data_IF_218635525417
#
_entry.id   IF_218635525417
#
_cell.length_a   1.000
_cell.length_b   1.000
_cell.length_c   1.000
_cell.angle_alpha   90.00
_cell.angle_beta   90.00
_cell.angle_gamma   90.00
#
_symmetry.space_group_name_H-M   'P 1'
#
loop_
_entity.id
_entity.type
_entity.pdbx_description
1 polymer ?
#
# COMPACT_ATOMS: atom_id res chain seq x y z
N UNK A 1 49.65 27.31 24.99
CA UNK A 1 48.48 26.27 26.66
C UNK A 1 47.70 26.96 25.94
N UNK A 2 46.42 26.50 26.09
CA UNK A 2 45.84 25.98 26.52
C UNK A 2 44.63 26.80 27.13
N UNK A 3 43.08 27.01 27.20
CA UNK A 3 42.23 25.76 27.14
C UNK A 3 40.45 26.29 27.06
N UNK A 4 40.03 25.74 26.12
CA UNK A 4 38.55 25.82 26.13
C UNK A 4 37.73 26.95 26.22
N UNK A 5 37.37 27.41 25.77
CA UNK A 5 35.74 28.11 26.09
C UNK A 5 34.17 27.06 24.97
N UNK A 6 33.11 26.76 26.25
CA UNK A 6 32.46 26.29 26.02
C UNK A 6 31.67 25.55 24.80
N UNK A 7 31.64 24.61 24.30
CA UNK A 7 30.51 23.84 23.10
C UNK A 7 29.58 23.17 24.56
N UNK A 8 28.69 23.81 24.80
CA UNK A 8 27.56 23.21 25.07
C UNK A 8 26.36 22.28 23.98
N UNK A 9 27.21 21.00 23.89
CA UNK A 9 26.20 19.89 23.18
C UNK A 9 25.60 19.23 24.24
N UNK A 10 24.19 20.04 24.18
CA UNK A 10 23.03 19.70 24.22
C UNK A 10 22.36 18.64 23.38
N UNK A 11 23.05 17.42 23.83
CA UNK A 11 23.15 15.91 22.93
C UNK A 11 21.28 16.01 23.20
N UNK A 12 20.35 15.57 22.83
CA UNK A 12 18.89 15.73 22.52
C UNK A 12 19.17 13.95 21.81
N UNK A 13 19.14 13.32 23.22
CA UNK A 13 18.85 12.03 23.35
C UNK A 13 17.19 11.56 22.63
N UNK A 14 17.23 11.38 21.38
CA UNK A 14 15.86 11.10 21.09
C UNK A 14 15.68 9.82 21.62
N UNK A 15 14.78 9.43 22.45
CA UNK A 15 14.40 8.17 22.98
C UNK A 15 14.03 7.38 21.38
N UNK A 16 14.93 5.73 21.21
CA UNK A 16 14.83 5.06 19.79
C UNK A 16 13.66 4.36 20.72
N UNK A 17 12.08 4.28 20.64
CA UNK A 17 11.28 3.84 20.71
C UNK A 17 11.27 2.38 20.00
N UNK A 18 11.71 1.29 20.33
CA UNK A 18 12.12 0.28 19.80
C UNK A 18 10.23 -0.02 19.40
N UNK A 19 9.60 0.42 18.40
CA UNK A 19 8.70 -0.45 18.02
C UNK A 19 8.85 -1.41 17.65
N UNK A 20 8.71 -2.72 18.77
CA UNK A 20 8.04 -3.87 18.68
C UNK A 20 6.94 -3.98 17.79
N UNK A 21 7.21 -3.92 16.40
CA UNK A 21 6.08 -4.57 15.37
C UNK A 21 5.55 -5.71 15.39
N UNK A 22 4.71 -5.28 15.97
CA UNK A 22 3.38 -6.59 15.78
C UNK A 22 3.33 -6.64 13.98
N UNK A 23 4.32 -7.50 13.40
CA UNK A 23 3.70 -8.06 12.31
C UNK A 23 2.76 -8.89 12.58
N UNK A 24 1.65 -9.20 11.58
CA UNK A 24 0.22 -9.78 11.45
C UNK A 24 1.33 -11.35 11.18
N UNK A 25 0.60 -12.66 11.65
CA UNK A 25 1.43 -13.63 11.65
C UNK A 25 1.36 -13.75 10.25
N UNK A 26 1.74 -14.41 9.77
CA UNK A 26 2.49 -14.67 8.00
C UNK A 26 1.68 -16.00 7.75
N UNK A 27 1.07 -16.54 8.60
CA UNK A 27 -0.13 -17.57 7.95
C UNK A 27 -1.21 -16.97 8.74
N UNK A 28 -2.29 -15.97 8.77
CA UNK A 28 -3.36 -16.22 9.59
C UNK A 28 -4.36 -16.99 9.31
N UNK A 29 -5.28 -17.09 10.33
CA UNK A 29 -6.00 -18.54 10.42
C UNK A 29 -7.27 -18.22 9.32
N UNK A 30 -7.05 -16.80 8.91
CA UNK A 30 -8.40 -16.39 8.24
C UNK A 30 -8.13 -16.73 6.78
N UNK A 31 -7.14 -16.78 6.84
CA UNK A 31 -6.70 -17.15 4.92
C UNK A 31 -6.57 -18.59 4.50
N UNK A 32 -6.72 -19.82 5.38
CA UNK A 32 -7.20 -20.83 5.25
C UNK A 32 -8.41 -21.18 5.15
N UNK A 33 -9.39 -19.79 5.26
CA UNK A 33 -10.57 -20.47 5.72
C UNK A 33 -11.54 -19.18 4.34
N UNK A 34 -11.49 -18.15 4.17
CA UNK A 34 -12.03 -16.84 3.69
C UNK A 34 -11.04 -15.97 2.69
N UNK A 35 -11.71 -15.74 1.69
CA UNK A 35 -10.75 -14.36 0.75
C UNK A 35 -10.92 -13.36 1.96
N UNK A 36 -9.66 -12.90 1.85
CA UNK A 36 -9.77 -11.12 2.11
C UNK A 36 -9.62 -10.03 1.35
N UNK A 37 -9.48 -9.06 1.65
CA UNK A 37 -9.53 -7.71 1.05
C UNK A 37 -8.38 -7.14 1.58
N UNK A 38 -6.89 -6.90 1.23
CA UNK A 38 -5.83 -6.84 1.67
C UNK A 38 -5.58 -5.59 1.59
N UNK A 39 -5.65 -4.93 0.21
CA UNK A 39 -4.73 -3.89 -0.04
C UNK A 39 -5.93 -3.26 -1.10
N UNK A 40 -5.72 -1.74 -1.20
CA UNK A 40 -5.92 -1.03 -2.61
C UNK A 40 -4.97 -0.18 -2.86
N UNK A 41 -4.55 -0.44 -4.30
CA UNK A 41 -3.65 0.02 -5.24
C UNK A 41 -4.39 0.98 -5.68
N UNK A 42 -4.12 2.29 -6.29
CA UNK A 42 -4.45 3.71 -6.99
C UNK A 42 -3.28 3.93 -8.02
N UNK A 43 -3.83 4.37 -8.76
CA UNK A 43 -3.05 4.68 -10.46
C UNK A 43 -3.72 6.03 -10.69
N UNK A 44 -2.54 6.97 -10.82
CA UNK A 44 -2.94 8.25 -11.99
C UNK A 44 -3.37 7.39 -13.53
N UNK A 45 -4.53 7.59 -13.87
CA UNK A 45 -4.79 6.79 -15.51
C UNK A 45 -4.69 8.15 -15.97
N UNK A 46 -5.53 8.79 -15.89
CA UNK A 46 -5.56 10.52 -16.55
C UNK A 46 -5.09 11.53 -15.92
N UNK A 47 -3.25 12.38 -16.17
CA UNK A 47 -3.34 13.32 -15.37
C UNK A 47 -4.62 14.79 -15.40
N UNK A 48 -4.67 15.34 -14.38
CA UNK A 48 -5.45 16.87 -14.54
C UNK A 48 -4.28 18.05 -14.51
N UNK A 49 -5.21 19.05 -14.57
CA UNK A 49 -4.11 20.59 -15.09
C UNK A 49 -3.14 20.41 -13.98
N UNK A 50 -2.70 20.01 -13.00
CA UNK A 50 -1.19 19.85 -12.22
C UNK A 50 -0.10 18.47 -12.15
N UNK A 51 -0.89 18.04 -13.35
CA UNK A 51 0.16 16.95 -13.87
C UNK A 51 1.47 17.05 -14.39
N UNK A 52 1.48 18.89 -15.28
CA UNK A 52 2.30 18.92 -16.34
C UNK A 52 3.63 19.31 -15.29
N UNK A 53 3.61 19.60 -14.09
CA UNK A 53 4.11 20.33 -13.06
C UNK A 53 4.97 19.31 -12.27
N UNK A 54 4.75 18.24 -11.93
CA UNK A 54 5.26 17.20 -11.79
C UNK A 54 6.74 16.37 -12.68
N UNK A 55 7.80 15.92 -12.25
CA UNK A 55 8.35 15.40 -12.62
C UNK A 55 7.65 14.13 -13.56
N UNK A 56 7.77 13.53 -14.81
CA UNK A 56 7.49 12.42 -15.46
C UNK A 56 8.09 11.22 -14.94
N UNK A 57 7.38 10.18 -14.54
CA UNK A 57 7.89 8.71 -14.08
C UNK A 57 8.63 8.28 -15.04
N UNK A 58 8.83 6.82 -15.10
CA UNK A 58 9.85 5.90 -15.71
C UNK A 58 8.43 5.46 -16.57
N UNK A 59 8.49 5.24 -18.27
CA UNK A 59 7.78 4.99 -18.97
C UNK A 59 7.19 3.68 -18.80
N UNK A 60 7.40 2.69 -18.01
CA UNK A 60 6.81 1.33 -17.40
C UNK A 60 6.45 1.61 -16.21
N UNK A 61 6.21 2.48 -15.58
CA UNK A 61 5.86 3.40 -14.39
C UNK A 61 4.29 3.81 -14.29
N UNK A 62 3.66 3.76 -13.33
CA UNK A 62 2.34 4.42 -13.33
C UNK A 62 2.35 5.38 -11.69
N UNK A 63 2.39 7.14 -11.96
CA UNK A 63 2.40 7.85 -10.96
C UNK A 63 0.68 7.11 -9.73
N UNK A 64 1.10 7.56 -8.93
CA UNK A 64 0.29 6.92 -7.24
C UNK A 64 0.05 8.39 -7.12
N UNK A 65 1.06 8.88 -6.60
CA UNK A 65 0.89 10.64 -6.06
C UNK A 65 -0.08 11.28 -6.80
N UNK A 66 -1.40 10.71 -6.83
CA UNK A 66 -2.23 12.04 -7.31
C UNK A 66 -2.65 13.13 -7.01
N UNK A 67 -2.88 13.87 -7.79
CA UNK A 67 -3.36 15.55 -7.77
C UNK A 67 -4.30 15.95 -8.17
N UNK A 68 -4.49 17.01 -7.17
CA UNK A 68 -6.23 17.25 -7.93
C UNK A 68 -6.59 17.20 -9.11
N UNK A 69 -7.55 17.05 -9.71
CA UNK A 69 -7.90 17.06 -11.14
C UNK A 69 -7.59 15.74 -11.80
N UNK A 70 -6.92 15.06 -10.75
CA UNK A 70 -6.36 13.80 -11.82
C UNK A 70 -7.39 12.54 -11.78
N UNK A 71 -7.66 11.87 -12.96
CA UNK A 71 -8.46 10.67 -12.65
C UNK A 71 -7.43 9.34 -11.90
N UNK A 72 -8.26 8.48 -11.01
CA UNK A 72 -7.51 7.82 -10.99
C UNK A 72 -7.79 6.49 -10.83
N UNK A 73 -7.99 5.78 -11.21
CA UNK A 73 -7.67 3.84 -10.84
C UNK A 73 -7.69 3.79 -9.98
N UNK A 74 -8.52 3.01 -9.01
CA UNK A 74 -8.57 1.44 -8.27
C UNK A 74 -8.40 0.19 -8.55
N UNK A 75 -7.29 -0.63 -7.85
CA UNK A 75 -7.27 -2.18 -7.79
C UNK A 75 -7.31 -2.71 -6.35
N UNK A 76 -8.03 -3.50 -6.30
CA UNK A 76 -8.17 -3.95 -5.46
C UNK A 76 -7.16 -5.29 -5.05
N UNK A 77 -6.73 -5.62 -3.85
CA UNK A 77 -6.36 -6.91 -3.99
C UNK A 77 -6.81 -8.05 -2.80
N UNK A 78 -7.26 -8.70 -3.59
CA UNK A 78 -8.21 -10.20 -2.47
C UNK A 78 -7.34 -11.00 -2.75
N UNK A 79 -6.68 -11.53 -1.65
CA UNK A 79 -6.34 -12.74 -1.74
C UNK A 79 -6.84 -13.82 -0.60
N UNK A 80 -7.33 -15.05 -1.48
CA UNK A 80 -8.19 -16.39 -0.90
C UNK A 80 -6.92 -17.35 -0.73
N UNK A 81 -7.58 -18.47 -0.46
CA UNK A 81 -6.68 -19.61 0.53
C UNK A 81 -6.27 -19.89 -1.18
N UNK A 82 -6.86 -20.18 -2.22
CA UNK A 82 -6.42 -20.39 -3.69
C UNK A 82 -4.96 -19.23 -4.33
N UNK A 83 -4.85 -18.55 -3.71
CA UNK A 83 -4.29 -17.33 -3.73
C UNK A 83 -5.27 -15.95 -4.27
N UNK A 84 -4.41 -15.33 -4.90
CA UNK A 84 -4.77 -13.81 -5.45
C UNK A 84 -5.90 -14.04 -6.71
N UNK A 85 -6.98 -13.36 -5.94
CA UNK A 85 -8.25 -13.51 -7.00
C UNK A 85 -8.47 -12.32 -7.80
N UNK A 86 -8.69 -12.60 -9.20
CA UNK A 86 -8.71 -11.56 -9.82
C UNK A 86 -10.33 -10.35 -9.65
N UNK A 87 -9.74 -9.21 -9.47
CA UNK A 87 -10.69 -8.19 -9.15
C UNK A 87 -11.69 -8.06 -10.19
N UNK A 88 -12.28 -8.73 -10.83
CA UNK A 88 -13.20 -9.05 -12.05
C UNK A 88 -13.90 -9.53 -11.65
N UNK A 89 -13.77 -10.69 -10.81
CA UNK A 89 -14.44 -11.84 -10.08
C UNK A 89 -15.42 -10.95 -8.93
N UNK A 90 -14.49 -9.82 -8.57
CA UNK A 90 -14.95 -8.80 -7.02
C UNK A 90 -16.35 -8.16 -7.50
N UNK A 91 -17.08 -8.05 -6.89
CA UNK A 91 -18.50 -7.18 -7.08
C UNK A 91 -18.35 -5.81 -5.82
N UNK A 92 -16.97 -5.55 -5.78
CA UNK A 92 -16.63 -4.06 -5.13
C UNK A 92 -17.30 -3.05 -5.23
N UNK A 93 -18.05 -1.91 -4.42
CA UNK A 93 -18.66 -0.69 -4.25
C UNK A 93 -17.13 0.04 -3.17
N UNK A 94 -16.90 1.45 -3.49
CA UNK A 94 -15.91 1.94 -3.64
C UNK A 94 -17.32 3.13 -2.87
N UNK A 95 -16.66 4.05 -1.55
CA UNK A 95 -16.98 5.60 -0.68
C UNK A 95 -16.15 5.82 -0.57
N UNK A 96 -16.27 7.52 -1.04
CA UNK A 96 -15.46 8.44 -0.04
C UNK A 96 -15.81 8.53 1.29
N UNK A 97 -15.24 8.72 2.18
CA UNK A 97 -15.45 9.03 3.43
C UNK A 97 -14.91 10.47 3.70
N UNK A 98 -15.52 11.40 5.21
CA UNK A 98 -14.60 12.22 5.94
C UNK A 98 -13.08 11.73 6.54
N UNK A 99 -12.30 12.22 6.41
CA UNK A 99 -11.04 11.83 6.94
C UNK A 99 -10.27 12.17 7.95
N UNK A 100 -11.54 12.73 8.71
CA UNK A 100 -11.54 13.35 10.20
C UNK A 100 -12.28 11.90 10.70
N UNK A 101 -12.89 11.74 10.06
CA UNK A 101 -14.54 10.58 10.46
C UNK A 101 -14.37 8.99 10.24
N UNK A 102 -15.08 8.62 11.28
CA UNK A 102 -15.06 6.97 10.69
C UNK A 102 -15.89 6.78 9.58
N UNK A 103 -15.28 5.94 9.16
CA UNK A 103 -16.08 5.79 7.10
C UNK A 103 -16.49 4.60 7.52
N UNK A 104 -17.41 3.94 8.17
CA UNK A 104 -18.28 3.14 8.61
C UNK A 104 -19.61 4.11 8.89
N UNK A 105 -19.37 4.72 10.07
CA UNK A 105 -20.54 5.62 10.18
C UNK A 105 -20.56 6.64 9.31
N UNK A 106 -19.91 7.06 8.21
CA UNK A 106 -20.41 7.40 7.14
C UNK A 106 -21.39 7.05 6.10
N UNK A 107 -21.29 5.94 6.16
CA UNK A 107 -22.13 4.81 4.84
C UNK A 107 -23.65 5.04 5.55
N UNK A 108 -23.82 5.49 6.75
CA UNK A 108 -25.47 5.29 7.31
C UNK A 108 -26.06 6.34 7.22
N UNK A 109 -25.31 7.68 6.23
CA UNK A 109 -26.08 8.24 5.46
C UNK A 109 -26.60 8.33 4.38
N UNK A 110 -27.88 8.63 4.53
CA UNK A 110 -28.67 8.53 2.68
C UNK A 110 -27.28 9.12 1.66
N UNK A 111 -26.95 10.44 2.41
CA UNK A 111 -25.53 10.95 1.04
C UNK A 111 -24.41 9.90 0.84
N UNK A 112 -23.81 9.01 1.64
CA UNK A 112 -23.14 7.98 0.99
C UNK A 112 -23.11 7.03 0.01
N UNK A 113 -25.23 6.69 -0.50
CA UNK A 113 -25.07 6.45 -1.48
C UNK A 113 -25.64 6.85 -3.04
N UNK A 114 -24.83 7.86 -2.96
CA UNK A 114 -25.11 9.42 -4.03
C UNK A 114 -23.23 9.45 -5.02
N UNK A 115 -23.98 9.15 -6.18
CA UNK A 115 -22.77 9.30 -6.65
C UNK A 115 -21.95 10.97 -6.78
N UNK A 116 -20.76 10.28 -5.92
CA UNK A 116 -19.61 11.64 -5.95
C UNK A 116 -19.57 12.73 -7.35
N UNK A 117 -19.89 13.57 -6.88
CA UNK A 117 -19.79 15.13 -7.82
C UNK A 117 -18.33 15.87 -7.41
N UNK A 118 -17.24 15.30 -8.63
CA UNK A 118 -16.23 15.97 -9.10
C UNK A 118 -15.86 17.49 -8.29
N UNK A 119 -17.11 18.54 -8.81
CA UNK A 119 -17.41 19.85 -8.98
C UNK A 119 -17.61 20.32 -7.46
N UNK A 120 -18.24 19.39 -6.63
CA UNK A 120 -18.67 19.82 -5.35
C UNK A 120 -19.11 18.92 -4.41
N UNK A 121 -17.18 18.00 -3.86
CA UNK A 121 -17.32 17.44 -2.98
C UNK A 121 -17.95 17.03 -1.73
N UNK A 122 -19.43 16.40 -2.20
CA UNK A 122 -19.55 15.91 -0.80
C UNK A 122 -19.37 14.56 -0.11
N UNK A 123 -18.82 14.85 1.24
CA UNK A 123 -18.47 13.51 1.71
C UNK A 123 -19.73 13.19 2.57
N UNK A 124 -19.81 11.76 3.23
CA UNK A 124 -19.40 10.63 2.11
C UNK A 124 -20.29 10.88 0.63
N UNK A 125 -19.97 9.85 -0.46
CA UNK A 125 -20.17 9.70 -1.35
C UNK A 125 -20.19 8.58 -1.87
N UNK A 126 -20.68 7.84 -2.91
CA UNK A 126 -20.73 6.35 -3.80
C UNK A 126 -19.45 7.07 -4.83
N UNK A 127 -18.42 6.32 -4.96
CA UNK A 127 -17.49 6.22 -6.10
C UNK A 127 -17.74 5.73 -7.19
N UNK A 128 -18.32 4.17 -6.84
CA UNK A 128 -18.67 3.45 -8.16
C UNK A 128 -18.67 2.39 -7.89
N UNK A 129 -18.85 1.17 -8.41
CA UNK A 129 -18.77 -0.76 -8.60
C UNK A 129 -18.32 -0.86 -9.44
N UNK A 130 -17.63 -1.97 -9.12
CA UNK A 130 -16.91 -3.12 -9.75
C UNK A 130 -15.47 -2.96 -10.20
N UNK A 131 -14.87 -4.06 -10.72
CA UNK A 131 -13.23 -3.81 -10.41
C UNK A 131 -12.85 -2.77 -11.38
N UNK A 132 -13.04 -1.67 -12.47
CA UNK A 132 -12.44 -1.00 -12.92
C UNK A 132 -12.85 0.50 -12.67
N UNK A 133 -13.34 1.00 -11.39
CA UNK A 133 -13.50 2.15 -11.07
C UNK A 133 -12.79 3.16 -10.85
N UNK A 134 -12.77 4.10 -11.57
CA UNK A 134 -12.20 5.47 -11.58
C UNK A 134 -13.11 6.67 -11.02
N UNK A 135 -11.87 7.42 -10.34
CA UNK A 135 -12.46 8.79 -9.94
C UNK A 135 -11.86 9.62 -10.10
N UNK A 136 -12.34 11.23 -10.45
CA UNK A 136 -11.87 11.72 -10.95
C UNK A 136 -11.62 12.76 -9.36
N UNK A 137 -10.39 13.08 -9.15
CA UNK A 137 -10.34 14.29 -7.61
C UNK A 137 -10.73 15.46 -7.92
N UNK A 138 -11.46 15.69 -6.63
CA UNK A 138 -11.72 17.61 -6.84
C UNK A 138 -11.00 18.27 -7.53
N UNK A 139 -11.04 19.13 -8.07
CA UNK A 139 -9.38 20.73 -8.17
C UNK A 139 -9.07 20.90 -6.97
N UNK A 140 -8.43 21.78 -7.17
CA UNK A 140 -7.49 22.71 -6.10
C UNK A 140 -8.56 23.06 -5.16
N UNK A 141 -9.73 23.99 -5.80
CA UNK A 141 -10.25 24.80 -5.38
C UNK A 141 -11.21 23.99 -4.49
N UNK A 142 -11.93 23.07 -4.52
CA UNK A 142 -12.72 22.46 -3.70
C UNK A 142 -12.26 21.60 -2.88
N UNK A 143 -10.64 21.27 -2.90
CA UNK A 143 -10.02 20.57 -2.04
C UNK A 143 -9.87 21.84 -0.80
N UNK A 144 -9.54 22.50 -1.02
CA UNK A 144 -9.44 23.76 0.06
C UNK A 144 -10.02 23.95 0.97
N UNK A 145 -11.32 24.15 0.35
CA UNK A 145 -12.99 24.07 1.29
C UNK A 145 -13.17 22.72 2.34
N UNK A 146 -12.48 21.57 2.28
CA UNK A 146 -12.18 20.19 3.02
C UNK A 146 -11.30 19.78 3.95
N UNK A 147 -10.87 21.04 3.73
CA UNK A 147 -9.10 20.88 4.79
C UNK A 147 -8.35 19.65 4.79
N UNK A 148 -8.25 18.54 4.78
CA UNK A 148 -6.49 18.19 4.90
C UNK A 148 -6.59 17.17 3.13
N UNK A 149 -5.36 17.39 2.61
CA UNK A 149 -4.87 17.23 1.38
C UNK A 149 -4.86 15.33 1.26
N UNK A 150 -5.99 14.62 1.94
CA UNK A 150 -6.06 12.98 2.03
C UNK A 150 -7.65 12.83 1.88
N UNK A 151 -7.61 11.94 0.84
CA UNK A 151 -8.35 11.12 0.65
C UNK A 151 -9.05 9.40 1.41
N UNK A 152 -10.22 9.62 1.86
CA UNK A 152 -10.10 8.36 2.70
C UNK A 152 -10.94 7.39 1.78
N UNK A 153 -10.82 6.35 1.57
CA UNK A 153 -12.21 5.69 0.79
C UNK A 153 -11.95 4.11 1.44
N UNK A 154 -13.23 3.94 1.43
CA UNK A 154 -13.59 2.69 2.02
C UNK A 154 -14.34 1.69 0.97
N UNK A 155 -13.80 0.24 0.57
CA UNK A 155 -14.29 -0.78 -0.11
C UNK A 155 -14.90 -1.79 0.90
N UNK A 156 -15.97 -2.19 0.31
CA UNK A 156 -17.15 -2.92 0.69
C UNK A 156 -17.47 -4.20 -0.66
N UNK A 157 -16.91 -5.01 -0.55
CA UNK A 157 -17.70 -6.18 -0.99
C UNK A 157 -18.13 -7.54 -0.10
N UNK A 158 -19.32 -8.42 -1.06
CA UNK A 158 -19.07 -9.75 -0.46
C UNK A 158 -18.41 -10.85 -0.50
N UNK A 159 -18.06 -11.33 0.20
CA UNK A 159 -17.59 -12.85 0.03
C UNK A 159 -18.40 -13.46 -1.22
N UNK A 160 -17.70 -14.35 -2.12
CA UNK A 160 -18.45 -15.17 -3.26
C UNK A 160 -19.03 -16.43 -2.75
N UNK A 161 -19.87 -16.33 -3.21
CA UNK A 161 -20.86 -18.18 -2.71
C UNK A 161 -21.31 -17.72 -1.18
N UNK A 162 -20.67 -16.49 -0.56
CA UNK A 162 -21.13 -16.60 0.95
C UNK A 162 -22.16 -14.89 1.43
N UNK A 163 -21.89 -14.18 0.39
CA UNK A 163 -23.14 -13.11 1.05
C UNK A 163 -22.70 -12.19 -0.57
N UNK A 164 -23.79 -11.53 -0.57
CA UNK A 164 -23.74 -10.21 -1.68
C UNK A 164 -23.39 -9.06 -1.07
N UNK A 165 -22.89 -8.39 -2.00
CA UNK A 165 -22.20 -6.93 -1.74
C UNK A 165 -23.38 -5.70 -1.04
N UNK A 166 -24.59 -5.92 -1.63
CA UNK A 166 -25.56 -5.24 -1.07
C UNK A 166 -26.00 -5.13 -0.04
N UNK A 167 -26.14 -6.94 0.55
CA UNK A 167 -26.41 -7.39 1.83
C UNK A 167 -25.25 -6.32 2.95
N UNK A 168 -24.36 -6.66 2.55
CA UNK A 168 -22.98 -5.85 3.33
C UNK A 168 -23.20 -4.54 4.04
N UNK A 169 -23.03 -3.50 2.12
CA UNK A 169 -23.71 -2.48 2.81
C UNK A 169 -24.99 -1.96 3.60
N UNK A 170 -26.05 -2.99 3.65
CA UNK A 170 -27.31 -2.67 3.98
C UNK A 170 -27.18 -2.96 5.86
N UNK A 171 -26.14 -3.69 5.94
CA UNK A 171 -25.94 -3.84 7.64
C UNK A 171 -24.96 -2.70 7.86
N UNK A 172 -24.18 -2.44 7.22
CA UNK A 172 -23.08 -1.34 7.53
C UNK A 172 -23.93 -0.19 8.02
N UNK A 173 -25.08 0.06 7.16
CA UNK A 173 -25.85 1.22 7.35
C UNK A 173 -26.86 1.00 8.53
N UNK A 174 -27.20 -0.15 9.50
CA UNK A 174 -27.58 -0.12 10.75
C UNK A 174 -26.73 -0.76 11.87
N UNK A 175 -26.35 0.40 12.47
CA UNK A 175 -25.47 0.87 13.89
C UNK A 175 -26.44 0.07 15.06
N UNK A 176 -26.54 -0.33 15.55
CA UNK A 176 -24.88 -1.25 15.94
C UNK A 176 -25.11 -2.65 14.65
N UNK A 177 -24.08 -2.44 13.85
CA UNK A 177 -23.82 -4.02 13.44
C UNK A 177 -24.04 -4.97 14.11
N UNK A 178 -25.00 -6.17 13.29
CA UNK A 178 -25.29 -7.50 14.06
C UNK A 178 -24.25 -8.52 13.52
N UNK A 179 -24.49 -8.60 11.76
CA UNK A 179 -23.25 -9.61 11.29
C UNK A 179 -22.56 -9.46 10.19
N UNK A 180 -21.29 -8.92 10.37
CA UNK A 180 -20.86 -8.91 9.11
C UNK A 180 -19.97 -10.26 8.18
N UNK A 181 -20.22 -11.25 8.68
CA UNK A 181 -19.84 -12.73 7.98
C UNK A 181 -19.84 -12.36 6.56
N UNK A 182 -19.03 -12.73 5.91
CA UNK A 182 -19.07 -12.62 4.61
C UNK A 182 -18.80 -11.57 3.56
N UNK A 183 -18.65 -10.56 4.48
CA UNK A 183 -18.07 -9.18 4.05
C UNK A 183 -16.93 -8.99 4.25
N UNK A 184 -16.40 -8.16 2.56
CA UNK A 184 -14.98 -7.97 2.65
C UNK A 184 -14.79 -6.41 2.99
N UNK A 185 -13.75 -5.78 3.97
CA UNK A 185 -14.18 -4.26 4.27
C UNK A 185 -12.43 -3.96 3.94
N UNK A 186 -12.19 -2.71 3.57
CA UNK A 186 -11.13 -1.82 3.60
C UNK A 186 -11.26 -0.92 3.66
N UNK A 187 -10.81 -0.03 4.55
CA UNK A 187 -10.43 1.32 4.41
C UNK A 187 -8.90 1.67 4.16
N UNK A 188 -9.02 2.84 3.11
CA UNK A 188 -7.32 3.21 2.90
C UNK A 188 -7.30 4.92 2.63
N UNK A 189 -6.93 5.16 3.13
CA UNK A 189 -6.18 6.62 3.10
C UNK A 189 -4.89 7.00 1.86
N UNK A 190 -5.94 8.18 1.04
CA UNK A 190 -4.86 7.74 0.06
C UNK A 190 -4.22 9.97 0.12
N UNK A 191 -3.26 9.52 0.07
CA UNK A 191 -1.92 10.99 0.17
C UNK A 191 -2.56 11.82 -1.13
N UNK A 192 -2.88 12.98 -1.22
CA UNK A 192 -3.25 14.03 -2.55
C UNK A 192 -1.73 14.96 -2.64
N UNK A 193 -0.99 14.49 -3.34
CA UNK A 193 0.26 15.45 -4.02
C UNK A 193 1.20 15.09 -2.96
N UNK A 194 2.81 15.64 -3.66
CA UNK A 194 3.66 16.05 -2.68
C UNK A 194 3.14 17.47 -2.13
N UNK A 195 3.31 17.14 -0.94
CA UNK A 195 2.99 19.09 -0.22
C UNK A 195 3.83 20.01 -0.61
N UNK A 196 4.72 20.04 -0.82
CA UNK A 196 5.23 21.20 -1.61
C UNK A 196 4.33 21.89 -2.58
N UNK A 197 4.01 21.20 -3.91
CA UNK A 197 2.85 21.40 -5.01
C UNK A 197 2.07 21.95 -4.40
N UNK A 198 1.35 21.42 -3.38
CA UNK A 198 -0.26 21.74 -2.86
C UNK A 198 0.02 22.89 -2.15
N UNK A 199 0.94 23.11 -1.55
CA UNK A 199 1.11 24.39 -0.73
C UNK A 199 1.56 25.57 -1.78
N UNK A 200 2.17 25.90 -2.77
CA UNK A 200 2.32 26.38 -3.50
C UNK A 200 0.51 26.78 -5.05
N UNK A 201 0.26 25.82 -5.35
CA UNK A 201 -0.80 25.99 -5.59
C UNK A 201 -2.17 26.10 -4.69
N UNK A 202 -2.52 25.95 -3.85
CA UNK A 202 -3.31 27.24 -2.62
C UNK A 202 -2.53 28.57 -2.11
N UNK A 203 -1.55 28.70 -2.32
CA UNK A 203 -1.08 29.58 -1.76
C UNK A 203 -0.62 30.92 -2.66
N UNK A 204 0.29 30.91 -3.42
CA UNK A 204 1.16 31.89 -4.53
C UNK A 204 1.67 31.11 -5.82
N UNK A 205 0.64 30.50 -6.92
CA UNK A 205 1.79 30.13 -7.79
C UNK A 205 2.85 30.23 -8.19
N UNK A 206 2.83 31.69 -8.23
CA UNK A 206 4.44 31.97 -8.54
C UNK A 206 5.84 31.88 -7.69
N UNK A 207 5.61 30.94 -6.67
CA UNK A 207 6.84 30.46 -5.45
C UNK A 207 7.11 29.04 -6.32
N UNK A 208 6.43 28.74 -7.15
CA UNK A 208 7.47 27.24 -8.19
C UNK A 208 8.43 27.86 -8.42
N UNK A 209 8.53 29.16 -9.18
CA UNK A 209 9.78 29.41 -10.00
C UNK A 209 11.10 29.43 -8.63
N UNK A 210 10.35 29.93 -7.66
CA UNK A 210 11.63 30.01 -6.43
C UNK A 210 12.05 28.60 -5.85
N UNK A 211 11.38 27.46 -6.01
CA UNK A 211 11.89 26.20 -5.81
C UNK A 211 13.21 25.88 -6.16
N UNK A 212 14.20 25.21 -5.51
CA UNK A 212 14.98 24.46 -5.82
C UNK A 212 14.81 23.65 -6.83
N UNK A 213 16.04 23.76 -8.39
CA UNK A 213 15.38 22.64 -9.57
C UNK A 213 15.14 21.13 -8.85
N UNK A 214 16.04 20.92 -7.63
CA UNK A 214 16.17 19.42 -7.16
C UNK A 214 14.96 19.03 -6.80
N UNK A 215 13.79 19.89 -5.94
CA UNK A 215 12.95 19.38 -6.17
C UNK A 215 11.55 19.69 -7.08
N UNK A 216 11.76 20.40 -8.14
CA UNK A 216 10.86 20.17 -9.04
C UNK A 216 11.13 19.00 -10.23
N UNK A 217 12.53 18.49 -10.10
CA UNK A 217 13.03 17.62 -11.32
C UNK A 217 12.99 15.50 -9.95
N UNK A 218 12.76 15.88 -8.47
CA UNK A 218 12.25 14.68 -8.31
C UNK A 218 10.95 14.22 -8.83
N UNK A 219 10.86 12.37 -8.66
CA UNK A 219 10.01 11.90 -9.43
C UNK A 219 8.75 11.79 -8.29
N UNK A 220 7.61 11.95 -8.92
CA UNK A 220 6.65 11.80 -8.01
C UNK A 220 6.38 10.04 -7.83
N UNK A 221 6.18 9.67 -6.56
CA UNK A 221 6.15 8.01 -6.43
C UNK A 221 4.90 7.69 -7.73
N UNK A 222 5.85 6.38 -7.36
CA UNK A 222 4.79 5.13 -8.16
C UNK A 222 4.77 3.82 -7.41
N UNK A 223 3.59 3.10 -7.74
CA UNK A 223 3.81 1.72 -7.36
C UNK A 223 5.48 1.00 -7.19
N UNK A 224 5.53 0.36 -5.73
CA UNK A 224 6.83 -0.54 -6.00
C UNK A 224 6.66 -2.07 -6.83
N UNK A 225 7.59 -2.88 -7.34
CA UNK A 225 7.24 -3.76 -7.87
C UNK A 225 8.20 -5.22 -7.21
N UNK A 226 6.90 -5.88 -6.98
CA UNK A 226 7.57 -7.20 -7.13
C UNK A 226 8.43 -7.79 -8.00
N UNK A 227 9.90 -7.71 -8.45
CA UNK A 227 10.28 -7.69 -9.05
C UNK A 227 11.47 -9.42 -8.77
N UNK A 228 12.58 -10.03 -7.66
CA UNK A 228 13.31 -10.58 -7.85
C UNK A 228 12.82 -10.80 -6.06
N UNK A 229 12.55 -11.96 -5.87
CA UNK A 229 13.01 -12.30 -4.68
C UNK A 229 13.95 -13.64 -4.26
N UNK A 230 14.94 -13.49 -3.58
CA UNK A 230 16.06 -13.62 -3.01
C UNK A 230 16.11 -14.50 -1.95
N UNK A 231 17.22 -15.56 -1.91
CA UNK A 231 17.17 -16.51 -0.56
C UNK A 231 17.99 -17.59 -0.49
N UNK A 232 17.69 -18.41 0.11
CA UNK A 232 18.39 -19.59 0.26
C UNK A 232 17.75 -20.58 0.83
N UNK A 233 17.56 -21.74 0.55
CA UNK A 233 17.16 -23.41 0.67
C UNK A 233 18.53 -24.53 1.31
N UNK A 234 18.28 -24.15 2.79
CA UNK A 234 19.00 -24.55 3.41
C UNK A 234 21.06 -24.17 3.08
N UNK A 235 21.18 -22.90 3.02
CA UNK A 235 22.31 -21.92 3.11
C UNK A 235 22.36 -22.24 1.42
N UNK A 236 21.69 -23.37 0.27
CA UNK A 236 22.42 -22.71 -0.69
C UNK A 236 21.18 -21.70 -1.56
N UNK A 237 22.00 -20.98 -2.06
CA UNK A 237 21.47 -19.54 -2.57
C UNK A 237 20.15 -19.88 -3.73
N UNK A 238 19.27 -19.22 -3.49
CA UNK A 238 18.35 -18.88 -5.00
C UNK A 238 17.97 -17.60 -5.04
N UNK A 239 17.55 -17.35 -6.56
CA UNK A 239 16.70 -16.16 -6.91
C UNK A 239 15.91 -16.63 -7.67
N UNK A 240 14.69 -15.77 -8.04
CA UNK A 240 13.55 -15.99 -8.54
C UNK A 240 12.79 -15.19 -8.58
N UNK A 241 12.15 -15.10 -10.01
CA UNK A 241 10.69 -14.20 -10.14
C UNK A 241 9.58 -14.08 -9.22
N UNK A 242 8.94 -12.84 -9.60
CA UNK A 242 7.52 -13.31 -8.50
C UNK A 242 6.78 -13.85 -10.03
N UNK A 243 5.94 -15.00 -9.15
CA UNK A 243 5.27 -15.71 -10.16
C UNK A 243 5.66 -17.43 -10.28
N UNK A 244 7.38 -17.07 -9.92
CA UNK A 244 8.00 -18.63 -10.17
C UNK A 244 7.92 -19.80 -8.97
N UNK A 245 8.16 -20.91 -9.77
CA UNK A 245 8.22 -22.34 -8.82
C UNK A 245 9.03 -22.66 -8.49
N UNK A 246 9.32 -23.09 -7.20
CA UNK A 246 10.86 -23.75 -6.85
C UNK A 246 10.50 -24.94 -5.83
N UNK A 247 11.69 -25.74 -5.93
CA UNK A 247 11.69 -26.88 -5.93
C UNK A 247 12.09 -27.04 -4.08
N UNK A 248 11.44 -28.01 -3.11
CA UNK A 248 11.83 -27.77 -1.64
C UNK A 248 11.57 -28.99 -1.04
N UNK A 249 12.33 -29.91 -0.42
CA UNK A 249 12.30 -31.10 0.32
C UNK A 249 11.40 -30.81 1.81
N UNK A 250 11.06 -31.93 1.84
CA UNK A 250 10.37 -31.73 3.46
C UNK A 250 11.45 -31.48 4.56
N UNK A 251 10.77 -30.08 5.61
CA UNK A 251 11.79 -29.74 6.43
C UNK A 251 13.22 -29.18 6.29
N UNK A 252 12.97 -28.92 4.74
CA UNK A 252 14.06 -27.82 4.04
C UNK A 252 13.99 -26.79 5.18
N UNK A 253 15.00 -25.64 5.28
CA UNK A 253 14.85 -24.49 5.99
C UNK A 253 14.59 -23.60 4.68
N UNK A 254 13.73 -22.58 4.25
CA UNK A 254 13.72 -21.76 3.33
C UNK A 254 14.09 -20.39 3.92
N UNK A 255 15.10 -19.42 3.40
CA UNK A 255 14.80 -18.11 4.36
C UNK A 255 15.10 -17.19 2.89
N UNK A 256 14.04 -16.19 2.70
CA UNK A 256 13.77 -15.40 1.71
C UNK A 256 13.71 -13.92 2.29
N UNK A 257 14.02 -12.57 0.76
CA UNK A 257 13.00 -11.66 1.28
C UNK A 257 13.03 -11.20 -0.37
N UNK A 258 12.13 -10.34 -0.54
CA UNK A 258 12.06 -9.21 -1.64
C UNK A 258 13.44 -8.51 -2.05
N UNK A 259 13.88 -8.33 -3.46
CA UNK A 259 14.85 -7.65 -3.58
C UNK A 259 14.41 -6.51 -4.11
N UNK A 260 14.14 -5.51 -3.84
CA UNK A 260 13.66 -4.23 -3.88
C UNK A 260 14.14 -3.70 -5.45
N UNK A 261 12.93 -3.61 -6.15
CA UNK A 261 13.94 -2.23 -7.53
C UNK A 261 14.53 -1.12 -7.03
N UNK A 262 15.74 -1.02 -7.36
CA UNK A 262 16.33 0.53 -7.28
C UNK A 262 15.45 1.92 -7.57
N UNK A 263 14.89 1.57 -7.95
CA UNK A 263 13.55 2.82 -8.75
C UNK A 263 12.66 2.93 -7.50
N UNK A 264 12.53 2.17 -6.84
CA UNK A 264 11.39 2.08 -5.68
C UNK A 264 12.16 2.28 -3.87
N UNK A 265 13.26 2.81 -4.40
CA UNK A 265 14.24 3.29 -3.27
C UNK A 265 14.15 4.89 -3.17
N UNK A 266 12.94 5.41 -3.70
CA UNK A 266 12.90 7.26 -4.02
C UNK A 266 13.70 7.96 -2.64
N UNK A 267 13.56 9.07 -3.28
CA UNK A 267 14.00 10.10 -2.00
C UNK A 267 13.25 11.35 -2.32
N UNK A 268 12.63 12.10 -1.21
CA UNK A 268 11.49 13.01 -1.04
C UNK A 268 12.38 14.02 -0.18
N UNK A 269 12.07 15.20 -1.15
CA UNK A 269 11.96 16.28 -0.50
C UNK A 269 11.15 16.31 0.51
N UNK A 270 11.36 16.53 1.73
CA UNK A 270 10.05 16.63 3.12
C UNK A 270 9.73 18.07 3.64
N UNK A 271 10.96 19.18 3.14
CA UNK A 271 10.92 20.57 3.29
C UNK A 271 12.34 21.39 2.64
N UNK A 272 12.01 22.75 2.57
CA UNK A 272 12.41 23.67 2.00
C UNK A 272 12.71 24.52 3.37
N UNK A 273 13.85 25.18 3.24
CA UNK A 273 14.63 25.92 4.61
C UNK A 273 15.38 27.13 4.04
N UNK A 274 14.83 27.89 3.03
CA UNK A 274 15.83 28.73 2.50
C UNK A 274 16.69 28.12 1.38
N UNK A 275 17.98 27.46 1.24
CA UNK A 275 18.22 27.05 0.08
C UNK A 275 18.60 25.08 0.59
N UNK A 276 17.93 25.09 2.24
CA UNK A 276 18.36 23.87 2.25
C UNK A 276 17.09 23.17 2.07
N UNK A 277 17.19 21.65 1.31
CA UNK A 277 16.55 21.11 1.19
C UNK A 277 16.71 19.63 2.06
N UNK A 278 15.62 19.49 3.05
CA UNK A 278 15.50 18.35 4.13
C UNK A 278 14.92 16.92 3.01
N UNK A 279 15.86 16.02 2.97
CA UNK A 279 15.59 14.80 2.21
C UNK A 279 15.01 13.54 3.22
N UNK A 280 14.14 12.61 2.63
CA UNK A 280 14.37 11.24 3.27
C UNK A 280 13.86 10.23 2.38
N UNK A 281 14.63 9.40 2.59
CA UNK A 281 14.77 7.88 1.94
C UNK A 281 13.41 7.54 2.08
N UNK A 282 13.08 6.57 1.31
CA UNK A 282 11.95 5.94 0.90
C UNK A 282 12.34 4.42 1.50
N UNK A 283 11.46 4.07 2.61
CA UNK A 283 11.79 2.02 2.88
C UNK A 283 10.22 1.36 2.43
N UNK A 284 10.71 0.82 2.20
CA UNK A 284 9.71 -0.77 1.57
C UNK A 284 9.58 -1.62 3.23
N UNK A 285 7.94 -1.59 3.20
CA UNK A 285 7.69 -2.63 4.00
C UNK A 285 7.06 -3.92 3.20
N UNK A 286 7.27 -4.74 3.74
CA UNK A 286 6.74 -6.28 3.56
C UNK A 286 5.86 -7.28 4.51
N UNK A 287 4.72 -7.65 3.61
CA UNK A 287 4.19 -8.25 4.30
C UNK A 287 3.72 -9.64 3.68
N UNK A 288 3.85 -10.85 4.22
CA UNK A 288 3.99 -12.14 3.76
C UNK A 288 2.78 -13.24 3.98
N UNK A 289 2.02 -13.71 3.13
CA UNK A 289 0.80 -14.15 3.48
C UNK A 289 1.38 -15.87 2.90
N UNK A 290 0.91 -16.77 3.64
CA UNK A 290 1.16 -18.37 3.24
C UNK A 290 -0.39 -18.82 3.52
N UNK A 291 -0.66 -19.83 2.01
CA UNK A 291 -1.75 -20.23 1.79
C UNK A 291 -1.55 -21.53 2.40
N UNK A 292 -1.49 -21.82 3.38
CA UNK A 292 -1.17 -22.89 4.42
C UNK A 292 0.01 -23.03 5.35
N UNK A 293 -0.22 -24.14 6.34
CA UNK A 293 0.58 -24.23 7.28
C UNK A 293 1.82 -24.47 7.00
N UNK A 294 3.42 -23.30 7.75
CA UNK A 294 4.25 -23.44 7.89
C UNK A 294 4.46 -22.93 8.69
N UNK A 295 5.67 -23.31 9.32
CA UNK A 295 6.49 -22.79 10.74
C UNK A 295 7.21 -21.80 10.29
N UNK A 296 6.97 -20.58 10.63
CA UNK A 296 7.43 -19.36 10.29
C UNK A 296 8.45 -18.57 11.35
N UNK A 297 9.75 -17.80 10.96
CA UNK A 297 9.88 -17.06 11.97
C UNK A 297 10.69 -15.97 11.04
N UNK A 298 10.49 -14.68 11.50
CA UNK A 298 10.57 -12.92 10.80
C UNK A 298 11.51 -12.89 11.63
N UNK A 299 13.17 -12.87 10.49
CA UNK A 299 14.47 -12.04 11.36
C UNK A 299 14.37 -11.14 10.16
N UNK A 300 15.47 -9.37 11.08
CA UNK A 300 16.21 -8.41 10.72
C UNK A 300 16.89 -8.55 10.04
N UNK A 301 17.77 -8.46 8.64
CA UNK A 301 19.00 -8.40 8.38
C UNK A 301 18.99 -7.09 7.73
N UNK A 302 19.94 -6.47 7.87
CA UNK A 302 20.34 -4.97 6.90
C UNK A 302 19.17 -4.53 6.94
N UNK A 303 18.46 -4.28 7.78
CA UNK A 303 17.05 -3.30 7.62
C UNK A 303 15.86 -3.93 6.65
N UNK A 304 16.30 -5.01 6.19
CA UNK A 304 15.19 -5.62 5.72
C UNK A 304 14.27 -6.89 6.36
N UNK A 305 13.09 -7.36 6.28
CA UNK A 305 12.66 -8.29 6.58
C UNK A 305 13.03 -9.64 5.77
N UNK A 306 13.25 -10.76 6.55
CA UNK A 306 13.90 -11.79 6.13
C UNK A 306 12.91 -12.91 6.82
N UNK A 307 11.91 -13.50 5.83
CA UNK A 307 11.08 -14.84 6.39
C UNK A 307 11.71 -15.80 6.26
N UNK A 308 11.59 -16.65 6.95
CA UNK A 308 12.50 -18.19 7.42
C UNK A 308 11.06 -19.05 7.73
N UNK A 309 11.09 -20.20 6.82
CA UNK A 309 9.98 -21.01 6.65
C UNK A 309 10.41 -22.80 6.96
N UNK A 310 9.25 -23.58 7.14
CA UNK A 310 10.05 -24.84 6.88
C UNK A 310 8.55 -25.28 6.74
N UNK A 311 8.25 -26.23 5.77
CA UNK A 311 6.89 -26.77 5.57
C UNK A 311 7.41 -28.52 6.07
N UNK A 312 6.45 -29.25 6.58
CA UNK A 312 6.32 -30.60 7.85
C UNK A 312 5.40 -31.18 6.85
N UNK A 313 4.83 -30.67 5.43
CA UNK A 313 3.73 -31.55 4.57
C UNK A 313 4.20 -31.38 2.97
N UNK A 314 4.28 -32.53 2.76
CA UNK A 314 3.72 -32.14 0.97
C UNK A 314 2.99 -31.66 0.43
N UNK A 315 3.33 -30.64 -0.73
CA UNK A 315 2.19 -30.33 -1.21
C UNK A 315 3.39 -28.60 -2.29
N UNK A 316 2.29 -27.75 -2.81
CA UNK A 316 2.64 -26.57 -3.11
C UNK A 316 2.25 -25.66 -2.31
N UNK A 317 3.21 -24.63 -1.67
CA UNK A 317 2.79 -23.84 -0.83
C UNK A 317 3.30 -22.55 -1.32
N UNK A 318 1.99 -21.53 -1.51
CA UNK A 318 2.42 -20.33 -2.48
C UNK A 318 2.52 -19.40 -1.09
N UNK A 319 3.37 -18.40 -1.07
CA UNK A 319 3.64 -17.15 -0.27
C UNK A 319 3.59 -16.01 -1.75
N UNK A 320 2.05 -14.86 -0.60
CA UNK A 320 1.99 -14.13 -1.64
C UNK A 320 3.01 -13.26 -0.82
N UNK A 321 3.01 -11.84 -1.42
CA UNK A 321 3.72 -10.74 -0.60
C UNK A 321 2.94 -9.44 -0.98
N UNK A 322 2.79 -8.76 -0.05
CA UNK A 322 2.69 -6.91 -0.32
C UNK A 322 3.82 -6.11 0.14
N UNK A 323 4.15 -5.07 -1.04
CA UNK A 323 4.84 -4.39 -0.49
C UNK A 323 4.22 -2.99 -0.54
N UNK A 324 4.51 -2.16 0.50
CA UNK A 324 4.26 -0.61 0.90
C UNK A 324 5.18 0.11 1.18
N UNK A 325 5.06 1.36 0.59
CA UNK A 325 6.07 2.21 0.88
C UNK A 325 5.37 3.16 1.55
N UNK A 326 6.01 4.58 2.25
CA UNK A 326 5.91 5.34 3.03
C UNK A 326 4.47 6.60 2.41
N UNK A 327 4.33 6.69 1.00
CA UNK A 327 3.69 7.80 0.88
C UNK A 327 2.34 6.81 0.06
N UNK A 328 2.48 5.52 0.59
CA UNK A 328 1.43 4.93 0.55
C UNK A 328 1.15 3.76 -1.15
N UNK A 329 2.20 3.73 -1.71
CA UNK A 329 2.22 3.28 -3.12
C UNK A 329 2.67 1.85 -2.76
N UNK A 330 1.82 0.91 -3.66
CA UNK A 330 1.60 -0.76 -3.06
C UNK A 330 1.60 -1.67 -4.42
N UNK A 331 2.50 -2.62 -4.04
CA UNK A 331 2.42 -3.59 -5.21
C UNK A 331 2.51 -4.83 -4.73
N UNK A 332 2.25 -5.89 -5.41
CA UNK A 332 2.01 -7.24 -4.89
C UNK A 332 2.82 -8.30 -5.96
N UNK A 333 3.11 -9.65 -5.67
CA UNK A 333 3.53 -10.38 -5.80
C UNK A 333 3.75 -12.10 -5.16
N UNK A 334 3.87 -13.24 -5.95
CA UNK A 334 3.44 -14.11 -5.45
C UNK A 334 4.92 -15.22 -5.46
N UNK A 335 5.44 -16.44 -4.95
CA UNK A 335 6.42 -17.36 -5.54
C UNK A 335 5.77 -18.57 -4.98
N UNK A 336 5.97 -19.53 -5.59
CA UNK A 336 5.05 -20.88 -5.11
C UNK A 336 6.45 -22.07 -4.72
N UNK A 337 6.15 -22.85 -3.82
CA UNK A 337 7.25 -24.04 -3.53
C UNK A 337 6.73 -24.94 -3.40
N UNK A 338 7.22 -26.23 -4.62
CA UNK A 338 7.06 -27.47 -4.64
C UNK A 338 7.56 -28.52 -3.04
N UNK A 339 6.49 -28.37 -2.39
CA UNK A 339 7.00 -29.41 -0.84
C UNK A 339 7.45 -30.90 -1.95
N UNK A 340 8.38 -31.48 -1.94
CA UNK A 340 8.63 -32.75 -2.03
C UNK A 340 9.11 -33.55 -1.22
N UNK A 341 8.92 -35.29 -1.17
CA UNK A 341 10.61 -35.75 -0.25
C UNK A 341 11.94 -34.98 -0.26
N UNK A 342 12.32 -34.84 0.99
CA UNK A 342 13.69 -34.38 0.56
C UNK A 342 14.53 -35.33 -0.69
N UNK A 343 15.32 -34.29 -1.82
CA UNK A 343 16.10 -35.15 -2.78
C UNK A 343 17.39 -35.33 -1.44
N UNK A 344 17.50 -37.22 -1.92
CA UNK A 344 18.57 -37.36 -1.31
C UNK A 344 20.21 -36.81 -1.79
N UNK A 345 21.14 -36.02 -0.94
CA UNK A 345 21.85 -34.87 -1.40
C UNK A 345 22.87 -35.60 -2.25
N UNK A 346 23.17 -35.08 -3.12
CA UNK A 346 23.77 -35.25 -4.59
C UNK A 346 25.04 -34.92 -4.09
#
# INVERSE_FOLDING_TARGET
MRVRDMLDASALALPVMLLIGCFPPVDPDWLEREPELLALRIEVDEPGPLGDLVAPVPIDRQRVEALPGDRIRFEPWVLAPEGVQDGTDIDAVYFTCDPEGDCFTALASDAAMEACDPAAPALPCMIGRGADVRYVLPGIEALALVGPLLLQVLVVAGQPDVRDTDDCIDELQRDPYRDLHGCMLLTRTIPIGPNWLLSVALGDPSAIEELPPEVLLQWPNFNPEVGEISGAIDNRPFSAHAGDRLQVGVGQRVRMSVVPDPRDAQQYAVGVVGETVTRVSEGLSTDWYANGQVDTTTDYWEEAPILTWSSRVEGAVRFDVLLSDRIGGLGWGSITFEVGPASAPG
#
